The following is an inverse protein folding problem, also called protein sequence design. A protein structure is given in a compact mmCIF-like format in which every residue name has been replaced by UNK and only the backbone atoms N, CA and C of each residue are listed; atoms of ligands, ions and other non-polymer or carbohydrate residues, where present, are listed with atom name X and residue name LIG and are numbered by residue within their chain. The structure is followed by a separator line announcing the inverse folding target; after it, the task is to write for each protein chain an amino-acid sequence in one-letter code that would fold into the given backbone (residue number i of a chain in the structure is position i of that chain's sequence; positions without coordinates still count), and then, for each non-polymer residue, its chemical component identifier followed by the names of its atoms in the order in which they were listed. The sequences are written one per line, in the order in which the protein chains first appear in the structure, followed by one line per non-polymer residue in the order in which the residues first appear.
data_IF_914363230848
#
_entry.id   IF_914363230848
#
_cell.length_a   1.000
_cell.length_b   1.000
_cell.length_c   1.000
_cell.angle_alpha   90.00
_cell.angle_beta   90.00
_cell.angle_gamma   90.00
#
_symmetry.space_group_name_H-M   'P 1'
#
loop_
_entity.id
_entity.type
_entity.pdbx_description
1 polymer ?
#
# COMPACT_ATOMS: atom_id res chain seq x y z
N UNK A 1 -29.86 -27.12 -4.41
CA UNK A 1 -29.56 -25.97 -5.55
C UNK A 1 -29.39 -24.79 -4.61
N UNK A 2 -30.29 -24.57 -3.13
CA UNK A 2 -30.27 -22.89 -2.52
C UNK A 2 -28.64 -22.81 -1.83
N UNK A 3 -28.10 -23.80 -1.53
CA UNK A 3 -26.69 -23.62 -1.47
C UNK A 3 -25.64 -22.81 -2.27
N UNK A 4 -25.86 -23.36 -3.15
CA UNK A 4 -25.11 -23.00 -4.35
C UNK A 4 -25.33 -21.38 -4.94
N UNK A 5 -26.56 -20.95 -4.68
CA UNK A 5 -26.87 -19.51 -4.90
C UNK A 5 -26.63 -18.66 -3.88
N UNK A 6 -26.17 -19.26 -2.78
CA UNK A 6 -26.15 -18.47 -1.48
C UNK A 6 -24.34 -18.01 -1.96
N UNK A 7 -23.53 -18.45 -2.86
CA UNK A 7 -21.94 -18.43 -2.57
C UNK A 7 -21.66 -17.35 -3.82
N UNK A 8 -22.81 -17.25 -4.84
CA UNK A 8 -22.47 -16.48 -6.38
C UNK A 8 -21.87 -15.01 -5.51
N UNK A 9 -22.20 -14.57 -5.04
CA UNK A 9 -21.85 -13.14 -4.56
C UNK A 9 -20.41 -13.31 -4.10
N UNK A 10 -20.09 -14.23 -3.29
CA UNK A 10 -18.26 -13.78 -2.90
C UNK A 10 -17.45 -15.03 -4.04
N UNK A 11 -17.91 -15.18 -4.70
CA UNK A 11 -17.60 -16.27 -6.11
C UNK A 11 -17.47 -14.73 -7.12
N UNK A 12 -18.40 -14.16 -7.28
CA UNK A 12 -17.91 -12.69 -8.36
C UNK A 12 -17.26 -11.82 -7.50
N UNK A 13 -17.50 -11.67 -6.35
CA UNK A 13 -16.31 -10.56 -5.26
C UNK A 13 -14.80 -11.45 -5.54
N UNK A 14 -14.77 -12.30 -5.57
CA UNK A 14 -13.61 -12.88 -5.62
C UNK A 14 -13.06 -12.86 -7.14
N UNK A 15 -13.39 -13.44 -7.99
CA UNK A 15 -13.41 -13.26 -9.25
C UNK A 15 -12.70 -11.46 -9.83
N UNK A 16 -13.58 -10.51 -9.57
CA UNK A 16 -13.24 -9.21 -9.38
C UNK A 16 -11.88 -8.50 -8.42
N UNK A 17 -11.49 -9.46 -7.62
CA UNK A 17 -10.31 -9.22 -6.79
C UNK A 17 -9.16 -9.72 -7.58
N UNK A 18 -9.21 -10.78 -8.38
CA UNK A 18 -8.31 -11.50 -9.10
C UNK A 18 -8.35 -10.84 -10.58
N UNK A 19 -9.52 -10.16 -10.89
CA UNK A 19 -9.44 -9.55 -12.21
C UNK A 19 -8.23 -7.89 -11.64
N UNK A 20 -8.36 -7.13 -10.69
CA UNK A 20 -7.75 -6.00 -10.37
C UNK A 20 -6.49 -6.51 -9.82
N UNK A 21 -6.41 -7.93 -9.47
CA UNK A 21 -4.59 -8.05 -9.33
C UNK A 21 -3.73 -8.19 -10.45
N UNK A 22 -4.73 -9.02 -11.42
CA UNK A 22 -4.35 -9.01 -12.78
C UNK A 22 -3.91 -7.60 -13.21
N UNK A 23 -5.02 -6.91 -13.58
CA UNK A 23 -4.91 -5.62 -14.07
C UNK A 23 -3.27 -4.72 -13.38
N UNK A 24 -3.23 -4.72 -12.40
CA UNK A 24 -2.30 -4.27 -11.77
C UNK A 24 -0.56 -4.49 -12.04
N UNK A 25 -0.84 -6.17 -12.43
CA UNK A 25 0.47 -6.84 -12.76
C UNK A 25 0.42 -6.76 -14.30
N UNK A 26 -0.41 -6.96 -14.86
CA UNK A 26 -0.28 -5.45 -16.16
C UNK A 26 0.50 -4.54 -16.26
N UNK A 27 -0.13 -3.61 -15.66
CA UNK A 27 0.32 -2.34 -15.70
C UNK A 27 1.58 -2.15 -14.73
N UNK A 28 1.81 -2.81 -14.20
CA UNK A 28 3.12 -2.76 -13.77
C UNK A 28 4.30 -3.71 -14.27
N UNK A 29 3.88 -4.39 -15.58
CA UNK A 29 4.39 -5.39 -16.12
C UNK A 29 5.78 -5.26 -16.28
N UNK A 30 6.74 -3.62 -16.29
CA UNK A 30 8.55 -3.80 -15.96
C UNK A 30 8.42 -4.27 -14.92
N UNK A 31 8.24 -4.54 -13.70
CA UNK A 31 8.68 -5.06 -12.13
C UNK A 31 8.67 -6.39 -12.20
N UNK A 32 7.65 -6.88 -12.81
CA UNK A 32 7.92 -8.30 -13.58
C UNK A 32 8.96 -9.16 -13.76
N UNK A 33 9.83 -7.86 -14.99
CA UNK A 33 10.98 -7.87 -15.24
C UNK A 33 11.96 -7.45 -14.27
N UNK A 34 11.86 -7.63 -13.34
CA UNK A 34 12.91 -7.42 -12.30
C UNK A 34 13.31 -5.48 -12.24
N UNK A 35 12.56 -5.06 -13.10
CA UNK A 35 12.67 -3.30 -12.79
C UNK A 35 12.39 -2.85 -11.91
N UNK A 36 13.16 -2.21 -10.77
CA UNK A 36 12.03 -1.06 -10.09
C UNK A 36 11.68 0.14 -10.37
N UNK A 37 10.83 0.73 -9.43
CA UNK A 37 10.66 2.28 -9.58
C UNK A 37 11.14 3.10 -8.39
N UNK A 38 11.60 3.92 -9.53
CA UNK A 38 12.63 5.16 -9.13
C UNK A 38 11.70 6.36 -8.16
N UNK A 39 11.84 5.80 -6.74
CA UNK A 39 10.84 6.88 -5.89
C UNK A 39 12.00 7.63 -5.10
N UNK A 40 12.04 8.99 -5.57
CA UNK A 40 12.64 9.89 -5.15
C UNK A 40 12.52 10.25 -3.46
N UNK A 41 11.49 10.31 -2.71
CA UNK A 41 11.37 10.49 -1.71
C UNK A 41 11.37 9.16 -0.74
N UNK A 42 11.91 8.22 -1.34
CA UNK A 42 12.02 6.92 -0.68
C UNK A 42 13.64 6.80 -0.85
N UNK A 43 14.47 7.23 -2.25
CA UNK A 43 15.73 7.25 -1.52
C UNK A 43 16.38 7.94 -0.75
N UNK A 44 15.40 9.45 -0.43
CA UNK A 44 15.96 10.22 0.60
C UNK A 44 15.81 9.94 1.97
N UNK A 45 14.50 9.18 2.17
CA UNK A 45 14.03 8.64 3.64
C UNK A 45 15.12 8.02 4.06
N UNK A 46 15.58 6.75 3.50
CA UNK A 46 16.84 5.86 3.33
C UNK A 46 17.84 6.29 3.88
N UNK A 47 18.69 7.51 3.33
CA UNK A 47 19.44 8.46 3.50
C UNK A 47 19.29 9.32 5.18
N UNK A 48 18.38 9.50 5.38
CA UNK A 48 17.89 10.50 5.97
C UNK A 48 17.45 8.94 7.51
N UNK A 49 16.93 8.06 7.24
CA UNK A 49 16.71 7.14 8.24
C UNK A 49 17.99 6.35 8.59
N UNK A 50 19.36 6.56 8.18
CA UNK A 50 20.31 5.49 8.12
C UNK A 50 20.76 5.16 9.99
N UNK A 51 21.27 6.69 10.07
CA UNK A 51 21.37 6.54 11.91
C UNK A 51 20.49 6.18 12.86
N UNK A 52 19.32 6.34 12.54
CA UNK A 52 18.36 5.51 13.70
C UNK A 52 17.97 4.66 13.49
N UNK A 53 18.30 3.79 12.23
CA UNK A 53 17.79 2.54 11.67
C UNK A 53 19.40 1.87 12.57
N UNK A 54 20.28 2.00 12.06
CA UNK A 54 21.95 1.34 12.42
C UNK A 54 21.80 1.73 13.78
N UNK A 55 21.40 2.22 14.74
CA UNK A 55 20.94 2.58 16.47
C UNK A 55 20.21 1.32 16.75
N UNK A 56 19.32 1.11 15.89
CA UNK A 56 18.08 0.16 16.24
C UNK A 56 18.52 -1.31 15.93
N UNK A 57 19.46 -1.25 14.92
CA UNK A 57 19.82 -2.62 14.50
C UNK A 57 20.74 -2.90 15.71
N UNK A 58 21.60 -2.24 16.35
CA UNK A 58 23.19 -2.65 16.96
C UNK A 58 22.48 -2.16 18.46
N UNK A 59 21.37 -1.79 19.34
CA UNK A 59 20.82 -1.99 20.45
C UNK A 59 19.39 -2.73 20.66
N UNK A 60 18.80 -2.58 19.58
CA UNK A 60 17.20 -3.17 19.99
C UNK A 60 16.62 -1.48 20.41
N UNK A 61 16.75 -1.01 20.49
CA UNK A 61 15.82 0.34 20.89
C UNK A 61 15.94 1.30 19.85
N UNK A 62 14.65 2.12 20.48
CA UNK A 62 14.35 3.26 19.16
C UNK A 62 15.07 4.36 20.14
N UNK A 63 15.85 5.19 18.70
CA UNK A 63 16.39 6.43 18.85
C UNK A 63 15.45 7.80 19.19
N UNK A 64 15.76 8.18 19.84
CA UNK A 64 14.53 9.25 20.39
C UNK A 64 15.04 10.53 19.57
N UNK A 65 16.33 11.04 19.48
CA UNK A 65 16.73 11.93 18.50
C UNK A 65 18.30 11.71 17.73
N UNK A 66 18.27 12.04 16.28
CA UNK A 66 18.86 11.92 15.81
C UNK A 66 19.64 13.52 15.26
N UNK A 67 20.78 13.27 15.10
CA UNK A 67 21.57 14.66 14.64
C UNK A 67 21.87 14.61 12.82
N UNK A 68 21.59 13.53 12.23
CA UNK A 68 21.92 13.39 10.44
C UNK A 68 21.00 14.71 9.76
N UNK A 69 20.27 15.24 10.05
CA UNK A 69 18.95 16.25 9.54
C UNK A 69 19.43 17.34 10.71
N UNK A 70 19.20 19.23 9.70
CA UNK A 70 18.43 19.86 10.46
C UNK A 70 19.68 20.09 11.84
N UNK A 71 20.57 20.32 12.09
CA UNK A 71 21.41 20.15 13.53
C UNK A 71 20.78 19.32 14.67
N UNK A 72 19.82 18.63 14.15
CA UNK A 72 19.31 17.87 14.83
C UNK A 72 18.30 17.87 15.43
N UNK A 73 17.09 16.49 15.34
CA UNK A 73 15.56 16.72 15.27
C UNK A 73 15.21 15.16 16.13
N UNK A 74 13.70 15.10 16.13
CA UNK A 74 13.18 14.12 17.41
C UNK A 74 13.06 12.84 15.99
N UNK A 75 13.65 11.80 16.47
CA UNK A 75 13.67 10.77 15.72
C UNK A 75 12.52 9.86 14.82
N UNK A 76 11.12 10.18 15.99
CA UNK A 76 10.46 9.81 15.59
C UNK A 76 9.48 10.21 14.48
N UNK A 77 9.82 11.18 13.94
CA UNK A 77 9.02 12.25 12.73
C UNK A 77 9.94 11.60 11.32
N UNK A 78 11.07 10.60 11.76
CA UNK A 78 11.78 10.51 10.55
C UNK A 78 11.55 8.98 10.31
N UNK A 79 11.81 8.22 11.13
CA UNK A 79 11.40 6.39 11.32
C UNK A 79 11.49 6.30 12.91
N UNK A 80 10.07 5.52 12.82
CA UNK A 80 9.78 4.98 14.16
C UNK A 80 9.31 2.95 14.00
N UNK A 81 9.31 2.18 14.53
CA UNK A 81 8.23 0.89 14.22
C UNK A 81 7.92 0.69 15.83
N UNK A 82 6.57 0.58 15.11
CA UNK A 82 5.47 0.22 16.24
C UNK A 82 4.98 -1.10 15.36
N UNK A 83 3.79 -1.91 16.24
CA UNK A 83 3.56 -2.81 15.72
C UNK A 83 2.15 -2.63 15.98
N UNK A 84 1.59 -3.04 14.98
CA UNK A 84 -0.03 -2.86 14.83
C UNK A 84 -0.90 -4.07 13.66
N UNK A 85 -1.90 -4.33 14.41
CA UNK A 85 -2.79 -5.82 13.66
C UNK A 85 -2.78 -5.22 12.12
N UNK A 86 -2.50 -4.11 11.72
CA UNK A 86 -2.56 -4.06 10.12
C UNK A 86 -1.48 -4.51 9.34
N UNK A 87 -0.14 -4.42 10.28
CA UNK A 87 1.06 -4.60 10.24
C UNK A 87 0.95 -5.96 9.54
N UNK A 88 0.02 -7.24 10.15
CA UNK A 88 -0.48 -8.32 9.48
C UNK A 88 -0.56 -8.20 7.78
N UNK A 89 -1.49 -7.49 7.82
CA UNK A 89 -2.12 -7.33 6.20
C UNK A 89 -1.02 -6.80 5.31
N UNK A 90 -0.13 -5.96 5.76
CA UNK A 90 0.95 -5.40 5.27
C UNK A 90 1.75 -6.37 4.96
N UNK A 91 2.26 -7.55 5.96
CA UNK A 91 3.21 -8.58 5.66
C UNK A 91 2.85 -9.69 4.21
N UNK A 92 1.58 -9.83 4.59
CA UNK A 92 0.69 -10.69 3.72
C UNK A 92 0.82 -10.17 2.14
N UNK A 93 0.36 -8.99 2.16
CA UNK A 93 0.47 -8.51 0.70
C UNK A 93 1.38 -8.09 0.38
N UNK A 94 2.93 -7.95 0.51
CA UNK A 94 3.92 -7.25 0.63
C UNK A 94 3.53 -6.02 0.32
N UNK A 95 3.04 -5.00 1.15
CA UNK A 95 2.82 -4.02 1.07
C UNK A 95 4.11 -2.93 1.75
N UNK A 96 5.14 -2.87 0.64
CA UNK A 96 6.29 -2.30 1.35
C UNK A 96 6.62 -1.63 -0.04
N UNK A 97 8.06 -0.36 0.58
CA UNK A 97 8.61 0.15 -0.79
C UNK A 97 9.28 -0.33 -1.94
N UNK A 98 9.58 -1.61 -1.75
CA UNK A 98 9.74 -2.56 -3.11
C UNK A 98 8.77 -2.72 -3.62
N UNK A 99 7.40 -3.07 -3.38
CA UNK A 99 6.54 -3.50 -4.05
C UNK A 99 5.06 -2.41 -4.30
N UNK A 100 5.83 -1.23 -4.94
CA UNK A 100 4.33 0.12 -5.20
C UNK A 100 3.35 -0.34 -5.66
N UNK A 101 3.55 -1.86 -6.56
CA UNK A 101 2.02 -1.90 -6.88
C UNK A 101 0.91 -2.46 -5.96
N UNK A 102 1.38 -3.18 -5.11
CA UNK A 102 0.74 -3.55 -4.10
C UNK A 102 -0.03 -2.68 -3.47
N UNK A 103 0.42 -1.41 -3.61
CA UNK A 103 -0.14 0.07 -2.64
C UNK A 103 -1.24 0.44 -3.76
N UNK A 104 -1.07 0.12 -5.23
CA UNK A 104 -1.89 0.37 -7.01
C UNK A 104 -3.30 -0.43 -6.11
N UNK A 105 -2.87 -2.32 -6.03
CA UNK A 105 -3.64 -2.82 -5.77
C UNK A 105 -4.69 -2.58 -4.53
N UNK A 106 -4.17 -1.96 -3.42
CA UNK A 106 -5.01 -2.08 -1.81
C UNK A 106 -5.97 -0.89 -2.16
N UNK A 107 -5.78 -0.14 -2.98
CA UNK A 107 -7.27 0.87 -3.30
C UNK A 107 -8.01 0.14 -4.31
N UNK A 108 -7.83 -0.42 -5.33
CA UNK A 108 -9.02 -1.08 -5.80
C UNK A 108 -10.16 -2.08 -5.01
N UNK A 109 -8.82 -3.09 -3.92
CA UNK A 109 -9.62 -3.49 -3.38
C UNK A 109 -10.51 -3.14 -1.47
N UNK A 110 -9.67 -1.69 -1.23
CA UNK A 110 -10.41 -1.37 0.19
C UNK A 110 -11.43 -0.39 -0.29
N UNK A 111 -11.39 -0.05 -1.58
CA UNK A 111 -12.63 0.60 -2.01
C UNK A 111 -13.78 0.17 -2.74
N UNK A 112 -13.55 -1.16 -3.57
CA UNK A 112 -14.80 -1.82 -3.85
C UNK A 112 -15.24 -2.78 -2.82
N UNK A 113 -13.93 -2.94 -1.67
CA UNK A 113 -14.91 -3.35 -0.16
C UNK A 113 -15.95 -2.30 0.22
N UNK A 114 -15.74 -0.88 0.38
CA UNK A 114 -16.53 0.03 0.82
C UNK A 114 -17.72 0.28 0.43
N UNK A 115 -17.81 0.13 -1.32
CA UNK A 115 -18.94 0.01 -2.01
C UNK A 115 -19.70 -1.17 -2.32
N UNK A 116 -19.82 -2.27 -1.85
CA UNK A 116 -19.76 -3.16 -0.90
C UNK A 116 -20.64 -3.29 0.21
N UNK A 117 -20.08 -2.98 1.45
CA UNK A 117 -20.39 -2.60 2.94
C UNK A 117 -21.56 -1.42 2.56
N UNK A 118 -21.17 -0.37 1.23
CA UNK A 118 -23.03 0.54 0.96
C UNK A 118 -23.93 0.11 0.53
N UNK A 119 -23.83 -1.30 0.17
CA UNK A 119 -24.67 -2.07 -0.73
C UNK A 119 -25.04 -1.78 -1.99
N UNK A 120 -24.35 -1.38 -2.58
CA UNK A 120 -23.79 -0.84 -3.68
C UNK A 120 -23.93 -2.10 -4.54
N UNK A 121 -24.79 -2.58 -5.76
CA UNK A 121 -24.60 -3.29 -6.45
C UNK A 121 -23.03 -3.69 -7.24
N UNK A 122 -22.68 -5.58 -7.12
CA UNK A 122 -21.45 -5.56 -7.48
C UNK A 122 -20.19 -5.33 -8.49
N UNK A 123 -21.32 -4.86 -9.41
CA UNK A 123 -20.47 -4.29 -10.93
C UNK A 123 -20.35 -2.81 -10.69
N UNK A 124 -21.17 -2.45 -10.07
CA UNK A 124 -21.06 -1.12 -10.10
C UNK A 124 -20.58 -0.13 -8.63
N UNK A 125 -19.80 -1.24 -7.95
CA UNK A 125 -18.76 -1.53 -7.05
C UNK A 125 -17.90 -1.76 -7.77
N UNK A 126 -17.38 -2.39 -8.85
CA UNK A 126 -16.23 -2.87 -9.88
C UNK A 126 -15.78 -1.91 -10.38
N UNK A 127 -16.91 -1.21 -11.04
CA UNK A 127 -16.44 0.10 -11.84
C UNK A 127 -16.30 1.48 -11.25
N UNK A 128 -16.97 1.14 -10.18
CA UNK A 128 -16.38 2.84 -8.93
C UNK A 128 -14.87 2.36 -7.80
N UNK A 129 -14.50 1.11 -7.99
CA UNK A 129 -12.97 0.88 -7.61
C UNK A 129 -12.10 0.95 -8.82
N UNK A 130 -12.42 0.54 -10.18
CA UNK A 130 -11.76 0.98 -11.30
C UNK A 130 -11.44 2.35 -11.67
N UNK A 131 -12.15 3.72 -11.55
CA UNK A 131 -12.25 4.65 -11.61
C UNK A 131 -11.98 4.90 -10.48
N UNK A 132 -11.83 5.28 -8.85
CA UNK A 132 -11.14 5.40 -8.03
C UNK A 132 -9.68 5.19 -7.78
N UNK A 133 -9.48 3.72 -7.98
CA UNK A 133 -8.04 3.17 -8.19
C UNK A 133 -7.01 3.42 -9.39
N UNK A 134 -7.33 4.16 -10.62
CA UNK A 134 -6.95 4.69 -11.64
C UNK A 134 -7.22 5.89 -11.79
N UNK A 135 -7.60 6.89 -10.49
CA UNK A 135 -7.11 8.08 -10.43
C UNK A 135 -5.42 8.70 -10.35
N UNK A 136 -5.07 9.80 -11.32
CA UNK A 136 -3.90 9.69 -11.86
C UNK A 136 -2.92 9.72 -10.65
N UNK A 137 -4.25 10.96 -9.33
CA UNK A 137 -3.56 11.19 -8.19
C UNK A 137 -2.65 10.28 -7.05
N UNK A 138 -3.56 8.53 -7.23
CA UNK A 138 -2.70 7.67 -6.53
C UNK A 138 -1.33 7.20 -7.49
N UNK A 139 -0.90 7.15 -8.70
CA UNK A 139 -0.09 7.07 -9.49
C UNK A 139 1.09 7.88 -8.96
N UNK A 140 0.92 9.63 -9.44
CA UNK A 140 1.60 10.23 -8.76
C UNK A 140 2.26 10.23 -7.34
N UNK A 141 1.24 9.92 -6.15
CA UNK A 141 1.80 9.42 -4.93
C UNK A 141 2.83 8.49 -4.83
N UNK A 142 2.10 7.16 -5.21
CA UNK A 142 3.59 6.23 -5.50
C UNK A 142 4.38 6.62 -6.02
N UNK A 143 4.94 7.20 -7.47
CA UNK A 143 5.63 7.40 -7.85
C UNK A 143 6.85 8.06 -7.16
N UNK A 144 6.21 8.99 -6.51
CA UNK A 144 6.94 10.42 -5.82
C UNK A 144 7.53 9.10 -4.48
N UNK A 145 6.94 7.93 -4.23
CA UNK A 145 7.34 7.39 -2.88
C UNK A 145 6.79 8.07 -1.47
N UNK A 146 5.33 8.34 -1.83
CA UNK A 146 4.61 8.83 -0.25
C UNK A 146 3.78 7.57 -0.05
N UNK A 147 4.52 6.26 0.29
CA UNK A 147 4.64 5.43 0.99
C UNK A 147 3.03 5.43 2.37
N UNK A 148 3.15 6.24 3.22
CA UNK A 148 2.61 6.53 4.66
C UNK A 148 1.09 7.03 3.99
N UNK A 149 1.40 7.95 2.76
CA UNK A 149 0.00 8.71 2.11
C UNK A 149 -0.68 8.04 1.48
N UNK A 150 -0.22 6.96 0.64
CA UNK A 150 -0.36 5.81 -0.17
C UNK A 150 -1.47 5.00 0.95
N UNK A 151 -0.81 4.36 1.93
CA UNK A 151 -1.69 3.34 2.75
C UNK A 151 -2.68 4.01 3.31
N UNK A 152 -2.36 5.35 3.92
CA UNK A 152 -3.83 5.53 4.67
C UNK A 152 -4.56 6.28 3.68
N UNK A 153 -4.50 7.22 2.56
CA UNK A 153 -5.87 7.44 1.21
C UNK A 153 -6.37 5.76 1.08
N UNK A 154 -5.47 4.49 1.34
CA UNK A 154 -6.45 2.93 0.92
C UNK A 154 -7.65 2.90 2.06
N UNK A 155 -7.09 2.85 3.15
CA UNK A 155 -7.95 2.87 4.37
C UNK A 155 -8.95 3.57 4.86
N UNK A 156 -8.97 4.95 4.32
CA UNK A 156 -10.18 5.96 4.35
C UNK A 156 -11.52 5.41 3.36
#
# INVERSE_FOLDING_TARGET
MKTLQAYKPFMYSLAIIVLFFGMILLYFSPMLEGKTLGQHDVAQYLGMSKELNDYRDSTGNEAIWTNSMFSGMPGYLISVTYNNLIKVVHIVLKIDKEHPQMLAFLYFVCFFIALLFLKIPIWLSMLGALFYGFSSYFFIIIEAGHITKAIALAYM
#
